data_IF_488605663570
#
_entry.id   IF_488605663570
#
_cell.length_a   1.000
_cell.length_b   1.000
_cell.length_c   1.000
_cell.angle_alpha   90.00
_cell.angle_beta   90.00
_cell.angle_gamma   90.00
#
_symmetry.space_group_name_H-M   'P 1'
#
loop_
_entity.id
_entity.type
_entity.pdbx_description
1 polymer ?
#
# COMPACT_ATOMS: atom_id res chain seq x y z
N UNK A 1 -5.11 2.34 -23.54
CA UNK A 1 -4.67 1.23 -22.77
C UNK A 1 -3.26 0.32 -23.33
N UNK A 2 -3.17 0.35 -24.39
CA UNK A 2 -2.54 -0.42 -24.96
C UNK A 2 -0.85 -0.28 -24.76
N UNK A 3 -0.38 1.47 -24.66
CA UNK A 3 0.50 1.52 -24.25
C UNK A 3 0.70 1.68 -23.00
N UNK A 4 -0.04 1.37 -21.56
CA UNK A 4 0.18 1.59 -20.52
C UNK A 4 0.54 0.10 -20.35
N UNK A 5 0.05 -1.00 -20.58
CA UNK A 5 0.06 -2.14 -20.71
C UNK A 5 1.57 -2.53 -21.17
N UNK A 6 2.67 -1.89 -21.38
CA UNK A 6 3.99 -2.29 -22.02
C UNK A 6 4.58 -1.78 -20.70
N UNK A 7 4.34 -1.41 -19.68
CA UNK A 7 4.99 -1.25 -18.57
C UNK A 7 4.46 -2.05 -17.22
N UNK A 8 4.16 -3.72 -17.26
CA UNK A 8 4.40 -4.48 -17.06
C UNK A 8 5.36 -5.41 -16.24
N UNK A 9 6.11 -4.91 -16.93
CA UNK A 9 7.59 -5.23 -16.61
C UNK A 9 8.73 -3.77 -16.03
N UNK A 10 8.34 -3.22 -15.97
CA UNK A 10 8.88 -1.61 -15.18
C UNK A 10 9.60 -2.06 -14.22
N UNK A 11 10.89 -1.58 -13.93
CA UNK A 11 11.62 -1.68 -12.54
C UNK A 11 12.29 -0.19 -12.81
N UNK A 12 11.88 0.69 -12.74
CA UNK A 12 12.30 1.80 -12.54
C UNK A 12 11.80 2.87 -11.53
N UNK A 13 11.89 3.21 -10.58
CA UNK A 13 11.13 4.24 -9.46
C UNK A 13 10.22 5.06 -9.83
N UNK A 14 10.95 6.18 -10.41
CA UNK A 14 10.97 7.12 -11.27
C UNK A 14 9.97 6.99 -12.05
N UNK A 15 10.12 6.63 -13.23
CA UNK A 15 8.73 5.87 -13.84
C UNK A 15 7.78 5.40 -13.26
N UNK A 16 7.92 4.81 -12.36
CA UNK A 16 6.57 4.17 -11.35
C UNK A 16 5.92 5.12 -10.69
N UNK A 17 6.55 6.41 -10.43
CA UNK A 17 5.82 7.75 -9.60
C UNK A 17 5.30 8.07 -10.29
N UNK A 18 5.65 8.35 -11.49
CA UNK A 18 4.74 8.89 -12.69
C UNK A 18 3.39 8.20 -12.55
N UNK A 19 3.88 7.00 -13.24
CA UNK A 19 3.06 6.28 -13.85
C UNK A 19 1.47 6.14 -12.73
N UNK A 20 2.48 5.80 -11.02
CA UNK A 20 1.04 5.96 -10.13
C UNK A 20 0.34 7.48 -10.15
N UNK A 21 0.92 8.87 -10.31
CA UNK A 21 0.67 9.88 -10.31
C UNK A 21 -0.54 10.38 -11.31
N UNK A 22 -0.14 9.66 -12.71
CA UNK A 22 -1.10 9.72 -13.51
C UNK A 22 -2.52 8.58 -13.27
N UNK A 23 -2.10 7.74 -12.89
CA UNK A 23 -3.63 6.07 -12.58
C UNK A 23 -4.22 7.06 -11.59
N UNK A 24 -3.62 7.41 -10.71
CA UNK A 24 -4.52 8.24 -9.85
C UNK A 24 -5.50 9.58 -10.05
N UNK A 25 -4.76 10.24 -10.46
CA UNK A 25 -5.37 11.10 -11.53
C UNK A 25 -6.05 11.32 -12.21
N UNK A 26 -6.24 10.22 -13.04
CA UNK A 26 -7.48 9.57 -13.94
C UNK A 26 -8.46 9.31 -13.01
N UNK A 27 -8.41 7.87 -12.02
CA UNK A 27 -9.40 7.31 -11.45
C UNK A 27 -9.91 8.69 -10.83
N UNK A 28 -9.36 9.58 -9.83
CA UNK A 28 -9.97 11.11 -9.12
C UNK A 28 -10.95 11.43 -10.31
N UNK A 29 -10.07 11.76 -11.76
CA UNK A 29 -11.47 12.54 -12.55
C UNK A 29 -12.83 11.70 -13.17
N UNK A 30 -12.63 10.20 -13.27
CA UNK A 30 -13.26 9.43 -13.86
C UNK A 30 -14.41 9.29 -12.69
N UNK A 31 -13.98 9.13 -11.33
CA UNK A 31 -14.83 8.92 -9.87
C UNK A 31 -15.78 9.99 -10.02
N UNK A 32 -15.22 11.69 -9.79
CA UNK A 32 -16.27 12.68 -10.49
C UNK A 32 -17.33 12.84 -10.99
N UNK A 33 -16.94 12.37 -12.69
CA UNK A 33 -18.12 11.93 -13.33
C UNK A 33 -19.25 10.68 -13.41
N UNK A 34 -18.61 10.09 -12.34
CA UNK A 34 -19.24 8.47 -12.26
C UNK A 34 -20.21 9.16 -10.61
N UNK A 35 -19.69 9.81 -10.01
CA UNK A 35 -20.77 9.97 -8.91
C UNK A 35 -22.06 10.72 -8.67
N UNK A 36 -21.85 11.78 -10.40
CA UNK A 36 -23.29 12.76 -10.50
C UNK A 36 -24.26 11.84 -11.19
N UNK A 37 -23.96 10.30 -11.35
CA UNK A 37 -25.02 10.20 -12.25
C UNK A 37 -25.57 8.62 -11.37
N UNK A 38 -24.74 8.13 -10.69
CA UNK A 38 -24.64 6.85 -10.23
C UNK A 38 -25.18 7.25 -8.55
N UNK A 39 -24.94 7.96 -7.82
CA UNK A 39 -25.54 8.52 -6.71
C UNK A 39 -26.96 8.02 -6.46
N UNK A 40 -28.41 8.98 -7.29
CA UNK A 40 -29.63 8.61 -7.49
C UNK A 40 -29.84 7.30 -7.87
N UNK A 41 -28.93 6.44 -8.18
CA UNK A 41 -29.61 5.16 -8.32
C UNK A 41 -29.13 3.90 -7.37
N UNK A 42 -28.87 4.17 -6.53
CA UNK A 42 -28.11 3.66 -5.33
C UNK A 42 -26.64 2.11 -6.00
N UNK A 43 -25.99 2.01 -6.91
CA UNK A 43 -25.16 1.52 -7.64
C UNK A 43 -24.13 1.40 -6.90
N UNK A 44 -23.48 0.53 -5.94
CA UNK A 44 -22.52 0.71 -5.21
C UNK A 44 -21.04 -0.04 -5.95
N UNK A 45 -20.16 1.03 -6.30
CA UNK A 45 -19.00 0.43 -6.44
C UNK A 45 -19.02 0.55 -8.59
N UNK A 46 -18.60 2.21 -8.68
CA UNK A 46 -18.39 1.62 -10.62
C UNK A 46 -17.49 0.93 -11.15
N UNK A 47 -18.17 -0.01 -12.01
CA UNK A 47 -17.36 -1.35 -12.49
C UNK A 47 -15.63 -0.92 -12.92
N UNK A 48 -16.02 0.65 -13.39
CA UNK A 48 -14.39 1.47 -13.53
C UNK A 48 -13.50 1.14 -12.48
N UNK A 49 -13.87 1.20 -11.11
CA UNK A 49 -13.08 1.44 -10.28
C UNK A 49 -12.42 -0.27 -9.59
N UNK A 50 -13.27 -1.04 -10.15
CA UNK A 50 -12.92 -2.40 -10.35
C UNK A 50 -11.42 -2.85 -11.61
N UNK A 51 -12.58 -2.21 -12.57
CA UNK A 51 -11.22 -2.23 -13.91
C UNK A 51 -10.05 -1.88 -13.32
N UNK A 52 -10.12 -0.28 -12.93
CA UNK A 52 -8.48 -0.12 -12.95
C UNK A 52 -7.99 -0.49 -11.44
N UNK A 53 -8.35 -1.24 -10.33
CA UNK A 53 -8.17 -1.89 -9.59
C UNK A 53 -6.73 -3.29 -10.48
N UNK A 54 -7.92 -3.83 -10.93
CA UNK A 54 -7.44 -5.20 -11.90
C UNK A 54 -5.51 -4.64 -12.49
N UNK A 55 -6.14 -3.24 -13.52
CA UNK A 55 -5.29 -2.78 -13.99
C UNK A 55 -3.67 -2.42 -13.41
N UNK A 56 -4.04 -1.38 -12.07
CA UNK A 56 -3.11 -1.26 -11.48
C UNK A 56 -2.03 -3.12 -11.30
N UNK A 57 -2.96 -3.42 -10.51
CA UNK A 57 -2.61 -5.18 -9.79
C UNK A 57 -1.79 -5.43 -10.87
N UNK A 58 -2.05 -5.83 -12.47
CA UNK A 58 -1.61 -6.66 -13.24
C UNK A 58 -0.28 -5.94 -13.66
N UNK A 59 -0.20 -4.40 -13.45
CA UNK A 59 0.99 -3.94 -14.11
C UNK A 59 2.26 -4.23 -12.81
N UNK A 60 1.57 -3.93 -11.56
CA UNK A 60 1.90 -3.85 -9.98
C UNK A 60 2.98 -5.11 -10.18
N UNK A 61 2.47 -6.30 -10.18
CA UNK A 61 2.45 -7.51 -10.17
C UNK A 61 3.79 -8.47 -10.46
N UNK A 62 4.61 -7.83 -11.76
CA UNK A 62 6.08 -8.13 -11.73
C UNK A 62 7.08 -7.53 -11.03
N UNK A 63 7.33 -6.54 -10.70
CA UNK A 63 7.79 -5.83 -10.12
C UNK A 63 7.56 -6.40 -8.34
N UNK A 64 6.51 -6.69 -8.17
CA UNK A 64 6.40 -7.14 -6.67
C UNK A 64 6.75 -8.66 -6.38
N UNK A 65 6.62 -9.40 -7.35
CA UNK A 65 7.32 -10.69 -7.35
C UNK A 65 8.66 -10.87 -7.55
N UNK A 66 9.57 -9.98 -8.43
CA UNK A 66 10.61 -9.54 -8.28
C UNK A 66 10.93 -9.18 -7.32
N UNK A 67 10.76 -8.25 -6.46
CA UNK A 67 11.17 -7.46 -5.01
C UNK A 67 10.55 -8.17 -3.75
N UNK A 68 9.25 -8.62 -3.56
CA UNK A 68 8.68 -9.39 -2.44
C UNK A 68 8.95 -8.23 -1.33
N UNK A 69 8.78 -8.72 0.09
CA UNK A 69 8.92 -8.13 0.96
C UNK A 69 10.05 -7.60 1.87
N UNK A 70 11.32 -8.78 1.75
CA UNK A 70 12.22 -8.38 2.84
C UNK A 70 13.42 -7.62 1.26
N UNK A 71 13.72 -6.82 2.16
CA UNK A 71 15.58 -6.56 1.75
C UNK A 71 16.03 -7.03 1.02
N UNK A 72 17.07 -7.28 0.06
CA UNK A 72 18.27 -8.17 -0.04
C UNK A 72 19.57 -7.81 0.44
N UNK A 73 20.56 -8.55 0.21
CA UNK A 73 21.97 -8.09 0.62
C UNK A 73 22.27 -7.40 -1.06
N UNK A 74 23.10 -6.51 -0.94
CA UNK A 74 23.08 -5.81 -1.90
C UNK A 74 22.18 -5.29 -3.42
N UNK A 75 21.00 -4.71 -2.39
CA UNK A 75 19.53 -4.09 -3.16
C UNK A 75 20.12 -2.99 -3.81
N UNK A 76 19.80 -2.54 -5.13
CA UNK A 76 19.72 -1.19 -5.08
C UNK A 76 19.15 -0.24 -4.64
N UNK A 77 19.63 0.88 -4.72
CA UNK A 77 18.81 2.08 -3.69
C UNK A 77 17.47 2.24 -4.82
N UNK A 78 17.54 1.98 -6.23
CA UNK A 78 16.04 2.27 -7.18
C UNK A 78 15.12 1.19 -6.56
N UNK A 79 15.44 -0.27 -6.14
CA UNK A 79 15.08 -1.52 -5.65
C UNK A 79 14.56 -1.06 -3.96
N UNK A 80 14.96 -0.78 -3.60
CA UNK A 80 14.93 0.07 -2.08
C UNK A 80 13.60 0.84 -2.03
N UNK A 81 13.70 1.75 -3.01
CA UNK A 81 12.71 3.21 -3.05
C UNK A 81 10.96 2.26 -3.64
N UNK A 82 11.28 1.48 -4.84
CA UNK A 82 10.26 1.12 -5.54
C UNK A 82 9.22 -0.08 -4.73
N UNK A 83 10.09 -1.00 -3.84
CA UNK A 83 9.67 -2.09 -2.97
C UNK A 83 8.11 -1.10 -2.29
N UNK A 84 8.29 -0.28 -1.42
CA UNK A 84 7.41 0.26 -0.67
C UNK A 84 6.31 0.82 -1.40
N UNK A 85 6.84 1.19 -2.72
CA UNK A 85 5.79 1.82 -3.68
C UNK A 85 5.06 1.35 -4.28
N UNK A 86 5.20 -0.10 -5.08
CA UNK A 86 4.64 -1.31 -5.45
C UNK A 86 3.63 -1.82 -4.24
N UNK A 87 4.06 -2.32 -3.14
CA UNK A 87 3.17 -2.32 -2.05
C UNK A 87 2.15 -1.34 -2.07
N UNK A 88 2.73 -0.38 -1.89
CA UNK A 88 1.27 0.55 -1.42
C UNK A 88 0.44 0.36 -3.08
N UNK A 89 0.44 0.30 -3.55
CA UNK A 89 -0.28 -0.27 -5.15
C UNK A 89 -1.10 -1.13 -4.62
N UNK A 90 -0.54 -2.13 -4.97
CA UNK A 90 -1.13 -3.35 -4.75
C UNK A 90 -1.76 -3.72 -3.48
N UNK A 91 -1.59 -3.11 -2.53
CA UNK A 91 -2.65 -3.14 -1.12
C UNK A 91 -3.45 -1.94 -1.36
N UNK A 92 -3.14 -0.67 -2.21
CA UNK A 92 -4.32 0.53 -2.48
C UNK A 92 -5.64 -0.49 -2.90
N UNK A 93 -5.26 -1.26 -4.39
CA UNK A 93 -6.06 -2.31 -5.05
C UNK A 93 -7.28 -3.34 -4.54
N UNK A 94 -6.31 -3.71 -3.22
CA UNK A 94 -6.75 -4.92 -2.38
C UNK A 94 -6.14 -5.88 -2.91
N UNK A 95 -4.86 -5.96 -3.70
CA UNK A 95 -4.27 -7.52 -3.61
C UNK A 95 -4.31 -8.79 -2.59
N UNK A 96 -5.24 -9.41 -2.52
CA UNK A 96 -5.03 -10.03 -1.35
C UNK A 96 -4.00 -10.91 -1.07
N UNK A 97 -2.75 -11.12 -1.38
CA UNK A 97 -1.49 -11.31 -0.73
C UNK A 97 -0.81 -10.71 -0.66
N UNK A 98 -0.98 -8.92 -0.67
CA UNK A 98 -0.05 -8.23 -0.31
C UNK A 98 -1.30 -7.16 0.92
N UNK A 99 -2.82 -7.64 1.18
CA UNK A 99 -3.64 -6.92 2.38
C UNK A 99 -3.33 -8.01 3.00
N UNK A 100 -3.47 -9.49 3.00
CA UNK A 100 -3.41 -10.24 4.19
C UNK A 100 -1.59 -9.92 4.86
N UNK A 101 -0.88 -10.42 3.91
CA UNK A 101 0.57 -10.04 4.88
C UNK A 101 1.21 -8.73 5.15
N UNK A 102 0.06 -7.71 5.05
CA UNK A 102 0.15 -6.50 5.53
C UNK A 102 -0.36 -6.62 7.03
N UNK A 103 -1.85 -7.21 7.23
CA UNK A 103 -2.14 -7.45 8.21
C UNK A 103 -1.46 -7.85 9.41
N UNK A 104 -0.56 -9.20 8.76
CA UNK A 104 0.18 -10.25 9.91
C UNK A 104 1.32 -9.14 9.96
N UNK A 105 2.47 -8.47 9.41
CA UNK A 105 3.42 -7.23 10.12
C UNK A 105 2.93 -6.74 10.93
N UNK A 106 1.86 -6.07 11.01
CA UNK A 106 0.96 -4.93 11.44
C UNK A 106 0.81 -5.52 12.47
N UNK A 107 -0.30 -7.26 12.99
CA UNK A 107 -0.51 -7.56 14.00
C UNK A 107 1.31 -7.73 14.87
N UNK A 108 1.93 -8.20 13.83
CA UNK A 108 3.24 -8.58 14.78
C UNK A 108 4.07 -7.41 15.24
N UNK A 109 3.96 -6.18 14.65
CA UNK A 109 4.46 -4.49 14.72
C UNK A 109 4.04 -4.11 15.95
N UNK A 110 2.52 -4.31 16.22
CA UNK A 110 2.12 -3.81 17.13
C UNK A 110 1.95 -4.69 18.76
N UNK A 111 1.73 -5.77 18.61
CA UNK A 111 2.09 -6.79 19.45
C UNK A 111 3.47 -6.33 20.65
N UNK A 112 4.48 -6.22 19.77
CA UNK A 112 5.84 -5.92 19.48
C UNK A 112 6.30 -4.54 20.30
N UNK A 113 5.28 -3.31 19.50
CA UNK A 113 5.29 -2.19 20.75
C UNK A 113 4.51 -1.87 22.15
N UNK A 114 3.52 -2.87 21.79
CA UNK A 114 2.53 -2.59 23.05
C UNK A 114 3.65 -2.97 24.25
N UNK A 115 4.61 -4.23 23.88
CA UNK A 115 5.07 -5.10 24.64
C UNK A 115 6.46 -4.25 25.32
N UNK A 116 6.82 -3.37 24.70
CA UNK A 116 7.80 -2.67 24.92
C UNK A 116 9.29 -3.03 23.98
N UNK A 117 9.09 -3.82 22.90
CA UNK A 117 10.47 -4.21 22.04
C UNK A 117 11.32 -3.27 21.90
N UNK A 118 12.56 -3.67 21.50
CA UNK A 118 13.38 -2.82 21.09
C UNK A 118 13.28 -2.28 20.18
N UNK A 119 14.22 -1.55 19.72
CA UNK A 119 14.33 -1.16 18.06
C UNK A 119 14.78 -2.39 17.21
N UNK A 120 15.32 -3.01 17.77
CA UNK A 120 16.01 -4.28 16.52
C UNK A 120 15.13 -5.52 16.73
N UNK A 121 14.33 -5.68 17.08
CA UNK A 121 13.44 -6.56 16.93
C UNK A 121 12.84 -6.99 15.72
N UNK A 122 13.36 -8.19 15.39
CA UNK A 122 12.50 -8.86 13.64
C UNK A 122 10.98 -8.56 14.24
N UNK A 123 10.74 -8.03 15.17
CA UNK A 123 9.08 -7.92 15.39
C UNK A 123 8.58 -6.62 14.64
N UNK A 124 9.47 -5.69 14.63
CA UNK A 124 9.08 -4.56 13.94
C UNK A 124 8.67 -4.43 12.62
N UNK A 125 8.24 -3.38 12.35
CA UNK A 125 7.90 -3.05 10.93
C UNK A 125 8.56 -2.25 10.32
N UNK A 126 9.89 -2.62 9.13
CA UNK A 126 10.89 -1.34 9.09
C UNK A 126 10.48 -0.17 8.35
N UNK A 127 11.05 0.87 8.61
CA UNK A 127 10.72 2.41 8.66
C UNK A 127 10.11 2.35 6.92
N UNK A 128 11.02 1.86 6.17
CA UNK A 128 10.21 2.32 4.34
C UNK A 128 9.06 1.69 4.02
N UNK A 129 8.49 0.11 5.24
CA UNK A 129 7.48 -0.47 4.43
C UNK A 129 6.40 -0.40 5.84
N UNK A 130 6.06 0.84 7.07
CA UNK A 130 5.33 1.59 7.78
C UNK A 130 4.23 2.17 6.85
N UNK A 131 4.56 2.83 5.58
CA UNK A 131 3.78 3.63 5.50
C UNK A 131 2.27 2.81 4.34
N UNK A 132 3.21 1.77 4.05
CA UNK A 132 2.76 0.93 2.95
C UNK A 132 1.35 -0.50 3.70
N UNK A 133 2.34 -0.76 4.83
CA UNK A 133 1.45 -1.60 5.61
C UNK A 133 0.07 -0.76 6.65
N UNK A 134 0.63 0.12 7.09
CA UNK A 134 -0.32 1.20 7.83
C UNK A 134 -1.74 1.64 7.01
N UNK A 135 -1.63 2.30 5.76
CA UNK A 135 -2.48 2.62 4.43
C UNK A 135 -3.02 1.49 3.81
N UNK A 136 -2.63 0.18 4.07
CA UNK A 136 -3.25 -1.09 3.66
C UNK A 136 -4.42 -1.67 4.57
N UNK A 137 -3.87 -1.84 5.42
CA UNK A 137 -4.46 -1.96 6.73
C UNK A 137 -5.54 -1.08 7.17
N UNK A 138 -5.07 0.34 7.00
CA UNK A 138 -6.46 1.10 6.96
C UNK A 138 -7.34 0.95 6.28
N UNK A 139 -6.99 0.80 5.39
CA UNK A 139 -7.87 0.99 3.95
C UNK A 139 -9.03 -0.14 3.87
N UNK A 140 -8.24 -0.94 4.11
CA UNK A 140 -9.11 -2.84 4.61
C UNK A 140 -9.70 -3.33 5.61
N UNK A 141 -9.37 -2.18 6.79
CA UNK A 141 -9.46 -2.42 8.56
C UNK A 141 -10.50 -2.10 8.51
N UNK A 142 -10.95 -2.10 9.80
CA UNK A 142 -11.95 -2.36 10.71
C UNK A 142 -11.16 -0.90 11.62
N UNK A 143 -12.30 -0.78 12.92
CA UNK A 143 -12.55 0.52 13.88
C UNK A 143 -11.34 0.38 14.79
N UNK A 144 -11.25 -1.13 15.73
CA UNK A 144 -10.37 -1.96 15.95
C UNK A 144 -8.87 -1.77 15.24
N UNK A 145 -8.88 -1.45 13.75
CA UNK A 145 -7.28 -1.49 12.95
C UNK A 145 -6.87 0.06 13.09
N UNK A 146 -7.69 0.85 13.31
CA UNK A 146 -7.63 2.53 13.11
C UNK A 146 -7.47 3.06 14.81
N UNK A 147 -7.77 2.10 16.31
CA UNK A 147 -7.75 2.26 17.54
C UNK A 147 -6.60 1.83 17.81
N UNK A 148 -5.91 0.66 17.25
CA UNK A 148 -4.43 0.36 17.09
C UNK A 148 -3.09 1.14 16.69
N UNK A 149 -3.88 1.69 15.61
CA UNK A 149 -3.02 2.70 14.83
C UNK A 149 -2.92 3.92 15.74
N UNK A 150 -4.08 4.42 16.13
CA UNK A 150 -3.79 5.52 17.25
C UNK A 150 -3.19 5.39 18.51
N UNK A 151 -3.62 3.85 18.86
CA UNK A 151 -2.70 3.79 20.21
C UNK A 151 -0.85 3.49 20.17
N UNK A 152 -0.76 3.25 18.72
CA UNK A 152 0.59 2.87 18.29
C UNK A 152 1.40 4.29 18.32
N UNK A 153 0.67 5.14 18.14
CA UNK A 153 1.48 6.45 17.55
C UNK A 153 1.49 7.43 18.78
N UNK A 154 0.39 7.14 19.38
CA UNK A 154 0.67 7.85 21.01
C UNK A 154 1.90 7.48 21.50
N UNK A 155 1.75 5.76 21.72
CA UNK A 155 3.34 5.68 22.53
C UNK A 155 4.60 6.03 21.88
N UNK A 156 4.98 6.06 20.56
CA UNK A 156 5.74 6.72 20.19
C UNK A 156 5.94 7.78 19.90
N UNK A 157 5.25 9.04 20.04
CA UNK A 157 5.18 9.97 20.23
C UNK A 157 5.82 10.38 22.15
N UNK A 158 4.97 9.29 22.93
CA UNK A 158 5.58 9.77 24.39
C UNK A 158 6.77 9.69 24.49
N UNK A 159 7.32 8.52 23.74
CA UNK A 159 9.37 8.13 23.98
C UNK A 159 9.86 9.31 23.04
N UNK A 160 9.12 9.92 22.31
CA UNK A 160 9.94 10.90 21.84
C UNK A 160 10.18 12.33 22.89
N UNK A 161 9.24 12.46 23.91
CA UNK A 161 9.46 13.45 24.37
C UNK A 161 9.49 12.95 26.03
N UNK A 162 10.21 11.64 26.64
CA UNK A 162 11.14 11.96 27.35
C UNK A 162 12.58 11.96 27.42
#
# INVERSE_FOLDING_TARGET
MTMASTFRAENDYTVWCELRSQLIGLRSLLEEQSCSAMKDLGIEDSGFNKGMNAFITYLAQTPYNNLGWEVRANESNNDTLLRPLIISLLGGCGFIDVVNEARKRFDRHYNAVMSGADSNSGDLIHPDLRFSVYSTCMRHGDEKTLDRLLEASSLTTALLFM
#
